data_IF_767888628621
#
_entry.id   IF_767888628621
#
_cell.length_a   1.000
_cell.length_b   1.000
_cell.length_c   1.000
_cell.angle_alpha   90.00
_cell.angle_beta   90.00
_cell.angle_gamma   90.00
#
_symmetry.space_group_name_H-M   'P 1'
#
loop_
_entity.id
_entity.type
_entity.pdbx_description
1 polymer ?
#
# COMPACT_ATOMS: atom_id res chain seq x y z
N UNK A 1 -1.24 -11.17 -1.85
CA UNK A 1 -1.26 -10.02 -1.53
C UNK A 1 0.34 -8.87 -2.07
N UNK A 2 0.75 -9.73 -3.29
CA UNK A 2 1.82 -9.04 -4.17
C UNK A 2 1.73 -7.65 -4.03
N UNK A 3 0.65 -7.53 -4.44
CA UNK A 3 0.29 -5.90 -5.53
C UNK A 3 -0.10 -4.24 -4.16
N UNK A 4 -1.61 -5.36 -3.64
CA UNK A 4 -2.75 -4.32 -3.67
C UNK A 4 -2.44 -3.61 -2.20
N UNK A 5 -1.41 -4.37 -1.45
CA UNK A 5 -0.87 -3.83 0.41
C UNK A 5 0.39 -3.91 0.26
N UNK A 6 1.42 -4.42 -1.09
CA UNK A 6 2.73 -4.49 -1.06
C UNK A 6 3.24 -3.61 -2.39
N UNK A 7 2.62 -3.47 -2.74
CA UNK A 7 2.97 -2.77 -4.59
C UNK A 7 3.05 -1.42 -4.13
N UNK A 8 1.89 -0.76 -3.73
CA UNK A 8 1.38 0.68 -2.82
C UNK A 8 2.84 1.04 -2.20
N UNK A 9 3.39 0.44 -1.07
CA UNK A 9 4.11 1.21 -0.51
C UNK A 9 5.69 1.51 -1.09
N UNK A 10 6.10 0.67 -1.71
CA UNK A 10 7.71 0.86 -2.26
C UNK A 10 7.51 2.10 -3.36
N UNK A 11 6.67 2.90 -3.64
CA UNK A 11 6.75 4.05 -4.51
C UNK A 11 6.75 4.88 -3.80
N UNK A 12 6.05 5.36 -2.52
CA UNK A 12 5.27 6.30 -1.93
C UNK A 12 6.59 7.68 -1.39
N UNK A 13 7.51 7.32 -0.89
CA UNK A 13 8.42 7.86 -0.50
C UNK A 13 8.92 9.11 -1.08
N UNK A 14 8.27 10.33 -1.16
CA UNK A 14 8.79 11.46 -1.29
C UNK A 14 7.64 12.84 -1.77
N UNK A 15 7.89 13.50 -1.00
CA UNK A 15 7.10 15.09 -1.60
C UNK A 15 6.35 15.47 -0.69
N UNK A 16 5.97 16.81 -0.44
CA UNK A 16 4.60 17.20 0.61
C UNK A 16 3.91 18.34 0.31
N UNK A 17 2.87 19.25 0.19
CA UNK A 17 2.14 19.78 1.77
C UNK A 17 0.68 19.74 1.65
N UNK A 18 -0.02 20.12 2.72
CA UNK A 18 0.24 21.06 3.71
C UNK A 18 -1.30 21.26 4.69
N UNK A 19 -0.88 21.73 5.83
CA UNK A 19 -1.00 21.93 7.01
C UNK A 19 -0.72 22.62 7.97
N UNK A 20 -0.52 23.06 9.04
CA UNK A 20 -0.33 23.84 10.60
C UNK A 20 0.75 22.88 10.67
N UNK A 21 2.23 23.22 11.22
CA UNK A 21 3.09 22.70 11.12
C UNK A 21 3.13 21.65 12.64
N UNK A 22 2.79 19.81 12.79
CA UNK A 22 3.54 19.44 13.72
C UNK A 22 4.99 19.46 13.63
N UNK A 23 6.18 19.45 14.37
CA UNK A 23 7.74 19.62 14.27
C UNK A 23 7.40 18.55 13.19
N UNK A 24 8.49 19.14 12.72
CA UNK A 24 8.97 17.96 11.30
C UNK A 24 10.26 17.12 11.92
N UNK A 25 10.17 15.53 11.80
CA UNK A 25 11.54 15.05 11.87
C UNK A 25 12.45 15.54 11.39
N UNK A 26 13.51 15.58 12.84
CA UNK A 26 15.08 15.89 11.88
C UNK A 26 15.80 14.78 11.43
N UNK A 27 16.88 14.69 10.98
CA UNK A 27 17.26 13.63 9.73
C UNK A 27 17.72 12.60 10.73
N UNK A 28 18.19 13.30 12.44
CA UNK A 28 18.48 11.90 13.38
C UNK A 28 17.02 11.23 13.52
N UNK A 29 16.20 11.77 13.70
CA UNK A 29 14.72 10.81 13.95
C UNK A 29 14.19 9.89 12.35
N UNK A 30 14.17 10.23 11.51
CA UNK A 30 13.97 9.82 10.00
C UNK A 30 15.15 9.04 9.99
N UNK A 31 16.37 9.02 10.42
CA UNK A 31 16.99 7.96 10.37
C UNK A 31 16.61 6.62 11.36
N UNK A 32 15.85 7.21 12.76
CA UNK A 32 15.79 6.10 12.90
C UNK A 32 13.58 5.51 12.64
N UNK A 33 13.29 6.22 12.18
CA UNK A 33 12.17 5.73 11.61
C UNK A 33 12.77 4.63 10.64
N UNK A 34 13.31 4.87 9.59
CA UNK A 34 14.14 4.11 8.02
C UNK A 34 14.42 2.85 8.59
N UNK A 35 15.03 2.70 10.13
CA UNK A 35 15.56 1.61 11.04
C UNK A 35 14.55 0.90 11.29
N UNK A 36 13.71 1.50 11.86
CA UNK A 36 12.51 0.72 12.40
C UNK A 36 11.25 0.02 10.99
N UNK A 37 11.49 0.71 9.74
CA UNK A 37 10.61 0.41 8.45
C UNK A 37 11.28 -0.96 7.75
N UNK A 38 12.94 -0.84 8.36
CA UNK A 38 13.49 -2.01 7.05
C UNK A 38 13.10 -3.37 7.84
N UNK A 39 12.69 -3.66 8.53
CA UNK A 39 11.91 -5.18 8.61
C UNK A 39 10.55 -5.20 7.73
N UNK A 40 9.71 -4.54 7.64
CA UNK A 40 8.63 -4.41 6.62
C UNK A 40 9.19 -4.22 5.24
N UNK A 41 10.34 -3.79 4.59
CA UNK A 41 11.17 -3.75 3.39
C UNK A 41 11.58 -5.26 3.34
N UNK A 42 12.71 -5.69 4.16
CA UNK A 42 13.31 -6.87 4.19
C UNK A 42 11.71 -8.48 3.66
N UNK A 43 10.62 -7.74 4.29
CA UNK A 43 9.69 -9.38 4.24
C UNK A 43 9.21 -8.96 2.98
N UNK A 44 8.85 -7.65 2.57
CA UNK A 44 8.17 -7.45 1.20
C UNK A 44 9.56 -8.08 0.24
N UNK A 45 10.79 -7.78 0.36
CA UNK A 45 11.63 -8.54 -0.69
C UNK A 45 11.87 -9.96 -0.89
N UNK A 46 11.69 -10.80 0.14
CA UNK A 46 11.38 -11.69 0.71
C UNK A 46 10.39 -12.43 0.12
N UNK A 47 9.22 -11.92 -0.01
CA UNK A 47 7.56 -12.35 -0.20
C UNK A 47 7.68 -12.13 -1.80
N UNK A 48 8.51 -11.14 -2.61
CA UNK A 48 9.03 -10.77 -3.86
C UNK A 48 9.54 -12.20 -4.50
N UNK A 49 10.56 -12.11 -3.65
CA UNK A 49 11.86 -13.63 -4.25
C UNK A 49 11.05 -14.92 -4.17
N UNK A 50 10.54 -15.16 -2.98
CA UNK A 50 10.06 -16.35 -2.33
C UNK A 50 8.77 -17.21 -3.44
N UNK A 51 8.21 -16.01 -3.68
CA UNK A 51 6.81 -16.43 -3.72
C UNK A 51 6.67 -16.27 -5.16
N UNK A 52 7.27 -16.72 -6.46
CA UNK A 52 7.43 -17.06 -7.94
C UNK A 52 5.77 -16.94 -8.34
N UNK A 53 5.22 -16.34 -8.80
CA UNK A 53 3.88 -15.85 -9.39
C UNK A 53 2.69 -17.00 -8.25
N UNK A 54 3.31 -18.00 -8.09
CA UNK A 54 2.28 -19.50 -8.01
C UNK A 54 1.68 -19.59 -6.43
N UNK A 55 2.39 -19.52 -5.26
CA UNK A 55 2.52 -19.73 -3.54
C UNK A 55 1.63 -19.37 -2.85
N UNK A 56 1.10 -17.68 -3.49
CA UNK A 56 0.80 -16.82 -2.52
C UNK A 56 -1.17 -17.49 -2.30
N UNK A 57 -1.79 -18.04 -2.71
CA UNK A 57 -2.96 -18.43 -2.25
C UNK A 57 -3.05 -19.67 -1.29
N UNK A 58 -2.34 -19.92 -1.09
CA UNK A 58 -2.00 -21.37 0.34
C UNK A 58 -1.56 -20.33 1.53
N UNK A 59 -1.20 -19.35 1.41
CA UNK A 59 -0.21 -18.66 2.87
C UNK A 59 -1.23 -17.67 2.95
N UNK A 60 -2.46 -16.76 2.09
CA UNK A 60 -2.86 -15.24 2.41
C UNK A 60 -2.78 -15.27 3.96
N UNK A 61 -3.38 -15.81 4.83
CA UNK A 61 -3.30 -15.49 6.19
C UNK A 61 -2.49 -15.40 7.15
N UNK A 62 -1.39 -16.51 6.96
CA UNK A 62 -0.18 -16.66 7.42
C UNK A 62 0.95 -15.14 7.02
N UNK A 63 0.91 -14.87 5.79
CA UNK A 63 1.30 -13.64 5.39
C UNK A 63 1.12 -12.35 5.90
N UNK A 64 -0.61 -12.29 6.06
CA UNK A 64 -1.33 -11.33 6.40
C UNK A 64 -0.73 -10.92 7.98
N UNK A 65 -0.79 -12.54 9.12
CA UNK A 65 -0.42 -11.92 10.31
C UNK A 65 1.09 -11.54 10.37
N UNK A 66 1.88 -12.41 9.86
CA UNK A 66 3.21 -11.81 9.93
C UNK A 66 3.34 -10.54 9.28
N UNK A 67 2.73 -9.51 8.13
CA UNK A 67 2.71 -8.19 8.17
C UNK A 67 2.38 -7.35 9.42
N UNK A 68 0.91 -7.71 10.42
CA UNK A 68 1.00 -7.62 11.24
C UNK A 68 1.47 -7.89 12.52
N UNK A 69 2.38 -8.37 12.65
CA UNK A 69 3.13 -8.83 13.94
C UNK A 69 4.45 -7.88 13.70
N UNK A 70 5.53 -7.68 12.07
CA UNK A 70 6.19 -6.61 11.62
C UNK A 70 5.77 -5.46 12.01
N UNK A 71 4.18 -4.90 11.31
CA UNK A 71 3.63 -3.24 11.88
C UNK A 71 3.49 -3.24 13.65
N UNK A 72 3.33 -4.30 14.71
CA UNK A 72 3.25 -4.38 16.34
C UNK A 72 4.57 -3.48 16.02
N UNK A 73 5.65 -4.15 15.74
CA UNK A 73 6.87 -4.37 15.72
C UNK A 73 7.18 -2.40 15.56
N UNK A 74 6.97 -2.47 14.72
CA UNK A 74 7.10 -0.84 13.53
C UNK A 74 6.55 0.12 14.56
N UNK A 75 5.51 -0.12 15.02
CA UNK A 75 4.59 0.88 15.49
C UNK A 75 5.29 1.01 17.37
N UNK A 76 5.93 -0.12 18.00
CA UNK A 76 6.83 0.02 18.99
C UNK A 76 7.99 0.55 18.88
N UNK A 77 8.61 0.48 17.62
CA UNK A 77 9.79 1.02 17.61
C UNK A 77 9.50 2.39 17.79
N UNK A 78 8.89 3.21 17.14
CA UNK A 78 8.37 4.47 16.21
C UNK A 78 7.82 5.23 17.97
N UNK A 79 7.32 4.63 18.91
CA UNK A 79 6.64 4.91 20.02
C UNK A 79 6.97 6.24 20.80
N UNK A 80 8.32 6.51 20.70
CA UNK A 80 9.28 7.78 21.46
C UNK A 80 8.83 8.69 20.37
N UNK A 81 9.15 8.57 19.11
CA UNK A 81 8.99 9.51 18.32
C UNK A 81 7.91 10.35 17.99
N UNK A 82 7.89 11.86 18.30
CA UNK A 82 7.05 12.94 18.02
C UNK A 82 6.75 13.66 17.45
N UNK A 83 8.09 13.78 16.60
CA UNK A 83 8.26 14.56 15.23
C UNK A 83 7.03 14.19 14.30
N UNK A 84 6.92 15.16 13.39
CA UNK A 84 6.15 14.59 12.29
C UNK A 84 6.68 13.98 10.88
N UNK A 85 6.62 12.57 11.06
CA UNK A 85 7.04 11.58 9.57
C UNK A 85 6.37 11.58 9.10
N UNK A 86 6.40 11.65 7.44
CA UNK A 86 5.40 11.10 6.25
C UNK A 86 5.78 9.48 6.37
N UNK A 87 6.95 9.12 6.69
CA UNK A 87 7.48 7.38 6.51
C UNK A 87 6.69 7.15 8.02
N UNK A 88 5.95 7.28 9.19
CA UNK A 88 5.17 6.98 9.77
C UNK A 88 3.53 7.11 9.50
N UNK A 89 3.09 7.87 9.36
CA UNK A 89 2.23 8.15 8.66
C UNK A 89 1.55 7.40 7.90
N UNK A 90 1.97 7.49 6.51
CA UNK A 90 1.96 6.71 5.56
C UNK A 90 1.87 4.60 5.92
N UNK A 91 2.59 4.39 7.44
CA UNK A 91 2.62 2.87 7.55
C UNK A 91 1.28 3.00 8.16
N UNK A 92 1.29 3.89 8.95
CA UNK A 92 -0.43 3.63 9.94
C UNK A 92 -1.35 3.89 9.10
N UNK A 93 -1.47 4.57 8.65
CA UNK A 93 -2.51 4.87 7.04
C UNK A 93 -2.79 3.59 6.50
N UNK A 94 -1.78 2.71 6.79
CA UNK A 94 -2.66 1.58 5.76
C UNK A 94 -2.51 0.21 6.58
N UNK A 95 -1.73 0.29 7.56
CA UNK A 95 -1.71 -1.11 8.30
C UNK A 95 -2.08 -0.91 9.30
N UNK A 96 -2.89 0.43 10.18
CA UNK A 96 -3.66 0.71 11.55
C UNK A 96 -4.86 0.04 10.97
N UNK A 97 -5.62 0.28 10.36
CA UNK A 97 -6.75 -0.48 10.36
C UNK A 97 -6.71 -1.81 9.44
N UNK A 98 -5.91 -2.27 8.91
CA UNK A 98 -5.98 -3.85 8.22
C UNK A 98 -5.36 -4.69 9.47
N UNK A 99 -4.63 -4.21 10.10
CA UNK A 99 -4.03 -5.05 11.57
C UNK A 99 -4.57 -5.06 12.75
N UNK A 100 -5.51 -4.24 12.63
CA UNK A 100 -6.66 -3.67 14.00
C UNK A 100 -7.97 -4.10 13.81
N UNK A 101 -9.20 -3.27 13.78
CA UNK A 101 -10.30 -3.19 13.30
C UNK A 101 -10.91 -3.98 12.12
N UNK A 102 -9.88 -4.00 10.92
CA UNK A 102 -10.37 -4.22 9.65
C UNK A 102 -9.54 -5.97 9.84
N UNK A 103 -8.80 -6.46 10.58
CA UNK A 103 -8.06 -7.91 10.82
C UNK A 103 -8.66 -8.76 10.53
N UNK A 104 -10.37 -9.06 11.54
CA UNK A 104 -10.85 -10.04 11.17
C UNK A 104 -11.40 -10.34 9.65
N UNK A 105 -11.74 -9.18 8.86
CA UNK A 105 -12.15 -9.50 7.64
C UNK A 105 -11.48 -9.50 6.27
N UNK A 106 -9.98 -9.02 6.72
CA UNK A 106 -9.25 -9.29 5.99
C UNK A 106 -9.06 -10.98 5.82
N UNK A 107 -8.42 -11.62 6.99
CA UNK A 107 -8.40 -12.76 7.06
C UNK A 107 -9.59 -13.59 6.75
N UNK A 108 -10.66 -13.36 7.13
CA UNK A 108 -12.05 -13.83 6.52
C UNK A 108 -11.69 -13.98 4.73
N UNK A 109 -10.72 -12.60 4.38
CA UNK A 109 -11.13 -12.71 2.57
C UNK A 109 -9.82 -13.13 2.22
N UNK A 110 -8.61 -13.33 2.66
CA UNK A 110 -7.36 -13.59 2.67
C UNK A 110 -7.16 -14.79 1.65
N UNK A 111 -7.99 -15.72 1.50
CA UNK A 111 -8.05 -16.85 0.80
C UNK A 111 -8.63 -16.39 -0.87
N UNK A 112 -9.97 -15.62 -0.84
CA UNK A 112 -10.01 -15.28 -2.37
C UNK A 112 -9.37 -14.10 -2.68
N UNK A 113 -8.94 -13.11 -1.84
CA UNK A 113 -7.79 -12.36 -2.39
C UNK A 113 -6.78 -12.72 -3.02
N UNK A 114 -5.98 -14.23 -2.22
CA UNK A 114 -4.99 -14.68 -2.78
C UNK A 114 -5.54 -15.38 -4.25
N UNK A 115 -6.69 -16.19 -4.34
CA UNK A 115 -7.35 -16.73 -5.58
C UNK A 115 -7.20 -15.67 -6.33
N UNK A 116 -7.57 -14.64 -6.46
CA UNK A 116 -7.95 -13.16 -7.62
C UNK A 116 -6.47 -12.53 -7.83
N UNK A 117 -5.36 -12.82 -7.04
CA UNK A 117 -4.07 -12.39 -7.65
C UNK A 117 -3.23 -13.53 -8.59
N UNK A 118 -4.07 -14.91 -8.80
CA UNK A 118 -3.60 -15.76 -9.49
C UNK A 118 -4.36 -15.39 -11.15
N UNK A 119 -5.72 -14.77 -11.45
CA UNK A 119 -7.03 -14.68 -12.17
C UNK A 119 -5.86 -13.70 -13.31
N UNK A 120 -5.48 -14.31 -14.82
CA UNK A 120 -4.73 -13.49 -15.77
C UNK A 120 -5.63 -11.97 -15.69
N UNK A 121 -6.52 -11.72 -15.79
CA UNK A 121 -7.42 -10.80 -16.08
C UNK A 121 -6.71 -9.39 -14.79
N UNK A 122 -6.61 -9.55 -13.48
CA UNK A 122 -5.97 -9.13 -12.68
C UNK A 122 -4.47 -9.02 -12.94
N UNK A 123 -3.96 -9.67 -13.16
CA UNK A 123 -2.68 -9.48 -13.83
C UNK A 123 -2.06 -8.99 -14.62
N UNK A 124 -2.99 -9.08 -15.59
CA UNK A 124 -3.53 -7.72 -16.56
C UNK A 124 -3.17 -6.57 -16.13
N UNK A 125 -4.16 -5.98 -14.96
CA UNK A 125 -4.30 -5.26 -14.41
C UNK A 125 -3.12 -4.37 -13.30
N UNK A 126 -2.31 -5.81 -12.76
CA UNK A 126 -1.33 -5.13 -11.67
C UNK A 126 -0.22 -4.61 -13.01
N UNK A 127 0.16 -5.31 -14.24
CA UNK A 127 1.24 -5.25 -15.16
C UNK A 127 1.01 -3.99 -15.83
N UNK A 128 -0.51 -3.27 -16.16
CA UNK A 128 -0.51 -2.05 -16.61
C UNK A 128 -0.04 -1.12 -15.67
N UNK A 129 -0.40 -1.12 -14.44
CA UNK A 129 -0.26 -0.63 -13.44
C UNK A 129 1.05 -0.11 -12.85
N UNK A 130 1.87 -1.49 -13.16
CA UNK A 130 3.77 -1.68 -13.39
C UNK A 130 4.31 -0.54 -14.72
N UNK A 131 3.79 -0.50 -15.32
CA UNK A 131 4.37 -0.02 -16.51
C UNK A 131 3.89 1.26 -16.33
N UNK A 132 2.47 1.74 -16.03
CA UNK A 132 2.63 2.95 -16.00
C UNK A 132 3.17 4.05 -14.64
N UNK A 133 3.60 3.32 -13.90
CA UNK A 133 4.40 3.48 -12.43
C UNK A 133 5.83 3.60 -12.99
N UNK A 134 6.26 2.57 -13.68
CA UNK A 134 7.93 3.13 -14.26
C UNK A 134 7.66 4.69 -15.31
N UNK A 135 6.71 4.18 -16.31
CA UNK A 135 6.68 5.56 -17.29
C UNK A 135 7.06 6.79 -16.52
N UNK A 136 6.26 6.99 -15.26
CA UNK A 136 6.18 8.12 -14.20
C UNK A 136 7.06 8.22 -13.77
N UNK A 137 7.97 7.43 -13.08
CA UNK A 137 9.38 7.44 -13.03
C UNK A 137 10.64 8.20 -13.56
N UNK A 138 10.38 7.50 -14.69
CA UNK A 138 11.17 8.33 -16.08
C UNK A 138 10.55 10.05 -16.02
N UNK A 139 9.47 10.35 -15.97
CA UNK A 139 9.09 11.91 -16.14
C UNK A 139 9.12 12.54 -14.70
N UNK A 140 9.75 12.16 -13.55
CA UNK A 140 10.23 12.60 -12.15
C UNK A 140 11.46 13.09 -12.40
N UNK A 141 12.38 12.80 -13.25
CA UNK A 141 13.01 13.88 -13.61
C UNK A 141 12.68 15.43 -13.94
N UNK A 142 11.49 15.50 -14.81
CA UNK A 142 11.04 16.65 -15.47
C UNK A 142 10.61 17.58 -14.59
N UNK A 143 9.26 16.81 -13.84
CA UNK A 143 8.45 17.62 -12.89
C UNK A 143 7.77 16.71 -12.37
N UNK A 144 8.33 17.24 -10.55
CA UNK A 144 7.40 16.58 -9.42
C UNK A 144 6.01 16.52 -9.46
N UNK A 145 5.11 17.44 -9.87
CA UNK A 145 4.11 17.48 -10.09
C UNK A 145 3.30 16.67 -11.08
N UNK A 146 3.64 16.43 -12.00
CA UNK A 146 3.70 15.64 -13.43
C UNK A 146 3.95 14.26 -12.67
N UNK A 147 4.99 14.06 -12.46
CA UNK A 147 4.93 12.97 -11.45
C UNK A 147 4.11 12.16 -10.64
N UNK A 148 3.81 13.31 -9.66
CA UNK A 148 2.61 12.78 -8.57
C UNK A 148 1.24 12.62 -9.55
N UNK A 149 1.07 13.24 -10.60
CA UNK A 149 -0.25 13.30 -11.00
C UNK A 149 0.12 11.72 -12.38
N UNK A 150 0.51 11.12 -12.52
CA UNK A 150 1.10 9.97 -13.73
C UNK A 150 0.70 9.19 -12.80
N UNK A 151 1.74 9.08 -10.96
CA UNK A 151 1.40 7.98 -9.88
C UNK A 151 -0.21 8.27 -9.73
N UNK A 152 -1.07 9.05 -9.67
CA UNK A 152 -2.55 9.31 -9.15
C UNK A 152 -3.09 8.28 -10.70
N UNK A 153 -2.91 8.53 -11.87
CA UNK A 153 -3.62 8.27 -13.17
C UNK A 153 -2.86 6.69 -12.78
N UNK A 154 -2.32 6.22 -12.56
CA UNK A 154 -1.89 4.85 -12.81
C UNK A 154 -2.50 4.24 -11.40
N UNK A 155 -2.37 4.80 -10.55
CA UNK A 155 -3.48 4.19 -9.21
C UNK A 155 -5.43 4.06 -9.75
N UNK A 156 -5.69 5.21 -10.34
CA UNK A 156 -7.00 5.45 -10.56
C UNK A 156 -7.68 4.35 -11.53
N UNK A 157 -6.71 3.99 -12.95
CA UNK A 157 -6.41 2.69 -13.93
C UNK A 157 -6.49 1.44 -13.30
N UNK A 158 -5.48 1.31 -11.93
CA UNK A 158 -5.41 0.10 -11.38
C UNK A 158 -6.40 -0.07 -10.86
N UNK A 159 -7.13 0.49 -9.91
CA UNK A 159 -8.47 0.17 -9.12
C UNK A 159 -10.11 -0.05 -10.19
N UNK A 160 -9.63 0.55 -11.15
CA UNK A 160 -10.89 0.46 -12.10
C UNK A 160 -11.01 -0.59 -12.93
N UNK A 161 -9.50 -0.73 -12.74
CA UNK A 161 -9.65 -2.48 -13.81
C UNK A 161 -9.72 -3.50 -13.10
N UNK A 162 -9.53 -3.58 -10.88
CA UNK A 162 -9.45 -4.56 -10.58
C UNK A 162 -10.91 -4.80 -10.09
N UNK A 163 -11.19 -3.54 -9.45
CA UNK A 163 -12.95 -3.16 -8.78
C UNK A 163 -14.05 -4.59 -9.18
N UNK A 164 -14.04 -4.82 -10.50
CA UNK A 164 -14.62 -5.53 -11.28
C UNK A 164 -14.69 -6.89 -10.81
N UNK A 165 -13.17 -7.03 -10.78
CA UNK A 165 -12.74 -8.61 -10.23
C UNK A 165 -12.85 -9.29 -9.03
N UNK A 166 -12.44 -7.95 -7.95
CA UNK A 166 -12.37 -8.60 -6.84
C UNK A 166 -13.98 -8.76 -6.85
N UNK A 167 -14.79 -7.63 -6.94
CA UNK A 167 -16.36 -7.46 -6.53
C UNK A 167 -17.48 -8.75 -6.76
N UNK A 168 -16.61 -9.29 -7.91
CA UNK A 168 -16.98 -10.58 -8.78
C UNK A 168 -16.83 -11.68 -8.13
N UNK A 169 -15.70 -11.74 -7.51
CA UNK A 169 -15.24 -13.18 -6.45
C UNK A 169 -14.93 -12.98 -5.67
N UNK A 170 -15.20 -11.82 -4.69
CA UNK A 170 -14.83 -11.92 -2.97
C UNK A 170 -15.66 -10.76 -3.01
N UNK A 171 -16.69 -10.23 -3.20
CA UNK A 171 -17.87 -9.69 -2.84
C UNK A 171 -18.10 -8.35 -2.63
N UNK A 172 -19.05 -7.56 -1.66
CA UNK A 172 -18.85 -6.14 -1.68
C UNK A 172 -17.92 -5.97 -0.27
N UNK A 173 -17.94 -6.65 0.24
CA UNK A 173 -17.10 -7.03 1.68
C UNK A 173 -16.15 -6.42 1.32
N UNK A 174 -15.20 -7.50 0.64
CA UNK A 174 -14.00 -7.54 0.16
C UNK A 174 -13.52 -6.18 -0.04
N UNK A 175 -14.40 -5.77 -1.59
CA UNK A 175 -14.24 -4.06 -2.46
C UNK A 175 -14.08 -3.04 -1.13
N UNK A 176 -14.74 -3.32 -0.34
CA UNK A 176 -14.64 -2.19 1.09
C UNK A 176 -13.33 -1.97 1.60
N UNK A 177 -13.14 -3.61 2.22
CA UNK A 177 -11.56 -3.71 2.66
C UNK A 177 -10.51 -3.32 1.80
N UNK A 178 -10.76 -3.08 0.30
CA UNK A 178 -9.71 -2.77 -0.33
C UNK A 178 -9.78 -1.30 -0.53
N UNK A 179 -11.14 -0.69 -0.62
CA UNK A 179 -11.35 0.84 -1.30
C UNK A 179 -11.00 1.51 0.45
N UNK A 180 -11.21 0.78 1.73
CA UNK A 180 -10.97 2.08 2.63
C UNK A 180 -9.32 1.95 3.19
N UNK A 181 -8.66 1.05 3.06
CA UNK A 181 -7.01 0.93 3.15
C UNK A 181 -6.59 1.59 1.92
N UNK A 182 -6.94 1.64 0.55
CA UNK A 182 -6.06 2.36 -0.76
C UNK A 182 -6.97 3.97 -0.43
N UNK A 183 -7.61 4.05 -0.11
CA UNK A 183 -8.22 5.65 0.47
C UNK A 183 -7.58 6.39 1.71
N UNK A 184 -7.33 5.63 2.50
CA UNK A 184 -6.78 6.45 3.47
C UNK A 184 -5.43 6.22 3.66
N UNK A 185 -4.62 5.17 2.60
CA UNK A 185 -3.18 5.33 2.51
C UNK A 185 -2.61 6.49 1.54
N UNK A 186 -3.91 6.88 0.48
CA UNK A 186 -3.72 8.05 -0.51
C UNK A 186 -4.20 8.85 -0.24
N UNK A 187 -4.99 9.24 0.99
CA UNK A 187 -5.29 10.10 1.70
C UNK A 187 -3.93 11.01 2.51
N UNK A 188 -3.14 10.44 2.57
CA UNK A 188 -1.65 10.61 3.06
C UNK A 188 -0.64 10.86 2.38
N UNK A 189 -0.23 10.28 1.76
CA UNK A 189 0.48 9.86 0.59
C UNK A 189 0.55 10.90 -0.79
N UNK A 190 -0.97 10.81 -1.60
CA UNK A 190 -1.35 11.73 -2.31
C UNK A 190 -2.15 12.28 -2.39
N UNK A 191 -2.67 13.22 -1.00
CA UNK A 191 -3.76 13.85 -0.67
C UNK A 191 -4.66 14.49 -1.66
N UNK A 192 -4.23 15.22 -3.30
CA UNK A 192 -4.33 15.69 -4.06
C UNK A 192 -5.37 14.70 -5.38
N UNK A 193 -5.15 13.30 -5.03
CA UNK A 193 -5.28 12.41 -6.19
C UNK A 193 -6.82 11.67 -5.69
N UNK A 194 -7.81 12.62 -6.82
CA UNK A 194 -9.05 12.08 -6.61
C UNK A 194 -9.47 10.77 -7.01
N UNK A 195 -9.42 9.84 -6.18
CA UNK A 195 -9.87 8.50 -6.56
C UNK A 195 -11.71 7.73 -6.12
N UNK A 196 -12.00 8.90 -6.11
CA UNK A 196 -13.56 8.55 -5.28
C UNK A 196 -14.71 7.76 -6.74
N UNK A 197 -14.52 7.82 -7.95
CA UNK A 197 -14.63 7.39 -9.25
C UNK A 197 -13.65 6.56 -9.42
N UNK A 198 -12.74 5.48 -8.80
CA UNK A 198 -12.74 4.32 -8.60
C UNK A 198 -12.76 3.21 -7.17
N UNK A 199 -13.40 3.76 -6.58
CA UNK A 199 -13.46 3.19 -5.13
C UNK A 199 -14.94 2.84 -4.75
N UNK A 200 -15.91 3.88 -5.71
CA UNK A 200 -17.18 3.91 -5.40
C UNK A 200 -18.34 4.32 -6.32
#
# INVERSE_FOLDING_TARGET
>A
MKAVVLGFFGVIINILHAKEPPVKCEYSEEKKVNKCLQPMLDYATKLQEETGAVQFPLQGGAVFDQLCAIYGDFKTCTSEIRCDSLSIDAVHASYSFMCGTGQPQFQKHAGCFAEVESQNEYISCKHAATLAISEAQHAKATSTEAYLNDMCHAMDGYLKCSHPIILSKCGEDAWTLVSTVTRDSLGVTMPNCDMHSALF
#
